data_IF_746449835913
#
_entry.id   IF_746449835913
#
_cell.length_a   1.000
_cell.length_b   1.000
_cell.length_c   1.000
_cell.angle_alpha   90.00
_cell.angle_beta   90.00
_cell.angle_gamma   90.00
#
_symmetry.space_group_name_H-M   'P 1'
#
loop_
_entity.id
_entity.type
_entity.pdbx_description
1 polymer ?
#
# COMPACT_ATOMS: atom_id res chain seq x y z
N UNK A 1 -20.51 29.83 52.64
CA UNK A 1 -20.87 29.36 53.61
C UNK A 1 -21.55 27.98 53.43
N UNK A 2 -21.13 26.91 53.36
CA UNK A 2 -21.53 25.68 53.64
C UNK A 2 -20.18 24.65 52.93
N UNK A 3 -19.47 24.07 53.80
CA UNK A 3 -18.71 22.95 53.88
C UNK A 3 -19.00 21.66 54.35
N UNK A 4 -19.73 20.93 53.29
CA UNK A 4 -20.28 19.30 53.57
C UNK A 4 -18.64 18.35 52.89
N UNK A 5 -17.82 18.26 53.89
CA UNK A 5 -17.06 17.21 53.69
C UNK A 5 -17.72 15.89 53.33
N UNK A 6 -17.68 15.00 52.54
CA UNK A 6 -18.06 13.99 51.90
C UNK A 6 -17.01 12.63 51.79
N UNK A 7 -16.90 11.92 52.62
CA UNK A 7 -15.55 11.16 52.69
C UNK A 7 -15.26 10.41 51.32
N UNK A 8 -13.98 10.54 50.86
CA UNK A 8 -13.36 10.10 49.72
C UNK A 8 -13.26 8.34 50.69
N UNK A 9 -13.91 7.32 50.64
CA UNK A 9 -13.63 5.98 50.53
C UNK A 9 -12.85 5.46 49.46
N UNK A 10 -11.83 5.23 49.10
CA UNK A 10 -11.27 4.18 48.12
C UNK A 10 -11.96 2.73 48.44
N UNK A 11 -13.05 2.56 46.91
CA UNK A 11 -13.43 1.59 46.06
C UNK A 11 -12.58 1.40 45.65
N UNK A 12 -11.32 0.74 45.68
CA UNK A 12 -10.75 -0.31 44.46
C UNK A 12 -11.76 -0.69 43.67
N UNK A 13 -11.85 -0.42 42.60
CA UNK A 13 -13.08 -1.18 41.47
C UNK A 13 -12.01 -1.89 40.73
N UNK A 14 -11.68 -3.31 40.89
CA UNK A 14 -11.55 -3.76 39.74
C UNK A 14 -12.63 -4.46 39.09
N UNK A 15 -12.48 -3.19 38.02
CA UNK A 15 -13.34 -3.54 36.82
C UNK A 15 -12.01 -3.73 35.57
N UNK A 16 -12.34 -5.34 35.25
CA UNK A 16 -12.00 -5.91 34.41
C UNK A 16 -12.73 -4.81 33.11
N UNK A 17 -12.78 -4.34 32.39
CA UNK A 17 -12.98 -4.09 31.03
C UNK A 17 -12.47 -4.84 30.55
N UNK A 18 -13.19 -5.99 29.20
CA UNK A 18 -12.82 -6.73 28.11
C UNK A 18 -12.21 -7.03 28.38
N UNK A 19 -12.24 -8.59 29.38
CA UNK A 19 -12.24 -10.40 29.71
C UNK A 19 -12.73 -10.94 28.36
N UNK A 20 -14.08 -10.05 27.54
CA UNK A 20 -15.02 -11.08 26.83
C UNK A 20 -14.55 -10.71 25.16
N UNK A 21 -13.58 -9.87 24.85
CA UNK A 21 -13.28 -9.37 23.45
C UNK A 21 -12.42 -10.57 22.74
N UNK A 22 -11.48 -11.42 23.80
CA UNK A 22 -10.92 -12.53 23.33
C UNK A 22 -11.60 -13.71 22.37
N UNK A 23 -12.71 -13.78 22.73
CA UNK A 23 -13.34 -14.73 22.81
C UNK A 23 -14.37 -14.54 21.30
N UNK A 24 -14.59 -13.80 21.29
CA UNK A 24 -15.62 -13.42 19.83
C UNK A 24 -14.35 -12.90 18.77
N UNK A 25 -13.29 -13.37 18.84
CA UNK A 25 -12.11 -12.55 17.68
C UNK A 25 -11.72 -14.08 17.16
N UNK A 26 -11.78 -14.78 17.58
CA UNK A 26 -11.25 -16.18 17.16
C UNK A 26 -11.94 -17.35 16.18
N UNK A 27 -13.04 -17.23 16.92
CA UNK A 27 -13.90 -17.88 15.74
C UNK A 27 -14.53 -17.69 14.25
N UNK A 28 -14.32 -16.20 14.34
CA UNK A 28 -14.16 -15.28 13.12
C UNK A 28 -13.35 -15.54 11.83
N UNK A 29 -12.00 -16.20 12.84
CA UNK A 29 -10.34 -16.00 12.18
C UNK A 29 -10.72 -17.07 11.43
N UNK A 30 -10.86 -18.49 11.98
CA UNK A 30 -11.01 -19.98 11.30
C UNK A 30 -12.73 -20.07 10.61
N UNK A 31 -12.88 -20.20 9.36
CA UNK A 31 -14.15 -20.96 9.27
C UNK A 31 -14.14 -22.76 10.03
N UNK A 32 -15.53 -23.00 11.22
CA UNK A 32 -15.86 -24.18 10.91
C UNK A 32 -15.40 -24.71 9.52
N UNK A 33 -15.73 -26.08 9.18
CA UNK A 33 -15.22 -26.41 7.98
C UNK A 33 -16.39 -25.81 6.78
N UNK A 34 -16.49 -25.13 5.88
CA UNK A 34 -17.63 -25.03 4.85
C UNK A 34 -18.40 -23.55 4.98
N UNK A 35 -18.02 -22.71 5.68
CA UNK A 35 -18.48 -21.85 5.96
C UNK A 35 -18.12 -19.78 5.59
N UNK A 36 -18.01 -19.43 4.71
CA UNK A 36 -18.02 -18.23 4.27
C UNK A 36 -17.66 -17.06 5.70
N UNK A 37 -16.33 -16.78 5.23
CA UNK A 37 -16.52 -15.39 6.79
C UNK A 37 -17.09 -14.45 5.66
N UNK A 38 -17.77 -13.54 6.92
CA UNK A 38 -18.40 -12.54 6.55
C UNK A 38 -17.17 -11.44 6.24
N UNK A 39 -17.52 -10.06 5.19
CA UNK A 39 -16.68 -9.13 5.41
C UNK A 39 -16.65 -8.03 4.74
N UNK A 40 -16.68 -7.14 5.26
CA UNK A 40 -17.22 -5.49 4.90
C UNK A 40 -16.43 -4.51 4.32
N UNK A 41 -16.61 -3.71 3.37
CA UNK A 41 -15.91 -2.55 2.60
C UNK A 41 -15.84 -1.48 3.41
N UNK A 42 -16.15 -0.08 3.18
CA UNK A 42 -16.13 1.12 3.56
C UNK A 42 -17.70 1.73 3.61
N UNK A 43 -18.22 1.81 2.90
CA UNK A 43 -19.86 1.66 2.36
C UNK A 43 -20.66 0.48 3.96
N UNK A 44 -20.01 -0.27 4.80
CA UNK A 44 -20.48 -1.44 5.33
C UNK A 44 -20.27 -0.85 7.01
N UNK A 45 -19.61 0.06 6.90
CA UNK A 45 -19.22 0.77 8.65
C UNK A 45 -19.20 2.49 8.32
N UNK A 46 -19.61 3.36 10.07
CA UNK A 46 -19.46 4.13 10.15
C UNK A 46 -18.32 4.29 11.74
N UNK A 47 -17.24 5.64 11.59
CA UNK A 47 -17.21 5.55 12.74
C UNK A 47 -17.61 6.73 13.45
N UNK A 48 -17.76 6.09 15.02
CA UNK A 48 -18.31 6.04 15.84
C UNK A 48 -17.38 7.58 16.99
N UNK A 49 -17.90 8.49 16.88
CA UNK A 49 -17.34 9.49 18.23
C UNK A 49 -16.98 9.14 19.25
N UNK A 50 -16.21 9.43 19.82
CA UNK A 50 -15.13 9.01 20.81
C UNK A 50 -15.82 9.98 21.65
N UNK A 51 -15.29 9.67 23.55
CA UNK A 51 -15.48 10.66 24.36
C UNK A 51 -14.80 12.40 24.58
N UNK A 52 -13.75 12.53 23.80
CA UNK A 52 -12.81 13.24 23.51
C UNK A 52 -13.31 13.67 21.91
N UNK A 53 -12.64 15.11 22.04
CA UNK A 53 -13.03 15.92 20.87
C UNK A 53 -11.50 16.75 21.33
N UNK A 54 -11.00 16.84 19.69
CA UNK A 54 -9.77 17.72 19.64
C UNK A 54 -10.25 18.77 18.17
N UNK A 55 -9.51 19.90 18.16
CA UNK A 55 -9.56 21.00 17.27
C UNK A 55 -8.90 19.91 16.38
N UNK A 56 -9.11 20.60 14.59
CA UNK A 56 -8.50 19.63 13.73
C UNK A 56 -7.39 20.01 13.40
N UNK A 57 -6.97 21.69 13.93
CA UNK A 57 -5.46 21.91 13.92
C UNK A 57 -4.42 21.09 14.77
N UNK A 58 -4.78 20.34 15.92
CA UNK A 58 -4.00 20.07 16.61
C UNK A 58 -4.19 18.30 16.36
N UNK A 59 -4.45 18.05 14.99
CA UNK A 59 -4.43 16.43 14.39
C UNK A 59 -2.72 16.09 13.97
N UNK A 60 -1.86 15.54 14.33
CA UNK A 60 -0.79 14.94 13.71
C UNK A 60 -0.92 14.09 12.38
N UNK A 61 -1.42 14.23 11.20
CA UNK A 61 -1.10 13.03 10.10
C UNK A 61 0.33 12.47 9.37
N UNK A 62 1.26 13.51 10.30
CA UNK A 62 2.69 12.54 9.73
C UNK A 62 2.55 11.20 9.84
N UNK A 63 3.48 10.34 8.68
CA UNK A 63 3.55 8.90 8.75
C UNK A 63 5.00 8.98 8.25
N UNK A 64 5.68 7.98 8.88
CA UNK A 64 6.97 7.33 8.12
C UNK A 64 6.93 6.18 7.79
N UNK A 65 7.93 5.84 6.40
CA UNK A 65 8.40 4.96 5.97
C UNK A 65 10.02 4.66 5.52
N UNK A 66 10.59 3.83 6.47
CA UNK A 66 12.10 3.77 6.45
C UNK A 66 12.55 4.98 7.13
N UNK A 67 13.52 5.61 6.65
CA UNK A 67 13.92 6.94 7.08
C UNK A 67 13.37 8.04 6.52
N UNK A 68 12.25 7.96 6.20
CA UNK A 68 11.53 9.11 5.21
C UNK A 68 10.15 10.11 6.24
N UNK A 69 9.72 10.99 6.43
CA UNK A 69 9.34 11.16 6.79
C UNK A 69 7.74 12.23 6.08
N UNK A 70 7.06 12.05 6.01
CA UNK A 70 5.49 12.71 4.77
C UNK A 70 4.56 13.45 6.28
N UNK A 71 4.27 14.56 5.62
CA UNK A 71 3.32 15.37 6.61
C UNK A 71 1.79 15.05 6.04
N UNK A 72 1.45 14.25 5.30
CA UNK A 72 0.32 13.66 5.08
C UNK A 72 0.12 12.27 4.76
N UNK A 73 -0.81 11.29 4.95
CA UNK A 73 -0.70 9.75 5.03
C UNK A 73 -1.58 9.29 3.57
N UNK A 74 -0.81 10.09 2.74
CA UNK A 74 -1.27 10.03 1.64
C UNK A 74 -0.17 9.26 0.17
N UNK A 75 -0.47 7.95 -0.07
CA UNK A 75 0.40 7.62 -1.93
C UNK A 75 -0.43 7.68 -2.32
N UNK A 76 -0.02 8.52 -3.88
CA UNK A 76 -0.48 8.17 -5.44
C UNK A 76 -0.26 7.18 -5.65
N UNK A 77 -1.10 6.60 -6.33
CA UNK A 77 -1.17 5.09 -7.03
C UNK A 77 -0.38 4.77 -8.22
N UNK A 78 1.10 4.20 -8.55
CA UNK A 78 1.76 3.44 -9.01
C UNK A 78 1.58 2.97 -10.82
N UNK A 79 0.22 4.27 -11.30
CA UNK A 79 -0.40 4.20 -12.56
C UNK A 79 0.17 5.05 -13.53
N UNK A 80 0.37 4.86 -14.76
CA UNK A 80 1.11 6.25 -16.08
C UNK A 80 -0.62 7.02 -16.01
N UNK A 81 -1.91 6.81 -15.57
CA UNK A 81 -2.89 7.59 -15.44
C UNK A 81 -3.06 8.58 -14.58
N UNK A 82 -2.12 8.07 -13.10
CA UNK A 82 -2.38 9.02 -11.98
C UNK A 82 -0.60 9.66 -11.48
N UNK A 83 0.04 9.07 -12.15
CA UNK A 83 1.21 9.87 -11.30
C UNK A 83 2.21 10.20 -12.87
N UNK A 84 2.41 11.69 -13.16
CA UNK A 84 4.33 11.67 -14.01
C UNK A 84 4.94 12.30 -13.18
N UNK A 85 6.42 12.52 -13.92
CA UNK A 85 7.12 13.01 -12.87
C UNK A 85 6.59 14.62 -12.04
N UNK A 86 5.84 15.50 -12.75
CA UNK A 86 5.35 16.56 -12.76
C UNK A 86 4.44 16.09 -11.52
N UNK A 87 3.35 15.61 -11.23
CA UNK A 87 2.54 15.29 -10.21
C UNK A 87 3.49 14.38 -9.05
N UNK A 88 4.10 13.78 -9.31
CA UNK A 88 4.86 12.97 -8.70
C UNK A 88 5.72 14.48 -7.25
N UNK A 89 6.16 15.24 -8.22
CA UNK A 89 7.38 16.95 -7.60
C UNK A 89 5.97 17.86 -6.92
N UNK A 90 4.76 17.71 -7.54
CA UNK A 90 3.43 18.41 -6.73
C UNK A 90 3.27 17.70 -5.30
N UNK A 91 2.50 16.15 -5.71
CA UNK A 91 2.16 15.50 -4.73
C UNK A 91 3.55 15.77 -3.34
N UNK A 92 4.68 15.62 -3.79
CA UNK A 92 5.90 15.29 -2.92
C UNK A 92 5.87 17.06 -2.05
N UNK A 93 6.10 18.10 -2.54
CA UNK A 93 5.92 19.26 -2.27
C UNK A 93 4.61 19.37 -1.43
N UNK A 94 3.94 19.42 -1.43
CA UNK A 94 2.40 19.13 -0.81
C UNK A 94 2.71 18.18 0.88
N UNK A 95 3.53 17.11 0.86
CA UNK A 95 4.22 16.36 1.99
C UNK A 95 3.31 14.78 1.63
N UNK A 96 2.81 14.61 0.50
CA UNK A 96 2.64 13.19 0.38
C UNK A 96 3.80 12.53 -0.88
N UNK A 97 3.45 11.74 -0.67
CA UNK A 97 4.67 10.20 -2.23
C UNK A 97 3.73 10.20 -3.18
N UNK A 98 4.31 10.11 -4.11
CA UNK A 98 3.65 9.64 -5.61
C UNK A 98 4.98 8.62 -5.86
N UNK A 99 4.42 7.73 -6.39
CA UNK A 99 4.95 6.08 -6.64
C UNK A 99 5.31 6.58 -8.60
N UNK A 100 6.44 6.66 -9.08
CA UNK A 100 6.29 6.43 -10.31
C UNK A 100 6.01 4.78 -10.73
N UNK A 101 5.73 3.94 -11.99
CA UNK A 101 5.49 3.15 -12.57
C UNK A 101 6.38 2.74 -12.98
N UNK A 102 7.32 1.67 -13.11
CA UNK A 102 8.36 2.02 -14.16
C UNK A 102 8.64 1.21 -15.44
N UNK A 103 7.34 0.22 -15.37
CA UNK A 103 7.32 -0.44 -16.34
C UNK A 103 6.13 0.33 -17.24
N UNK A 104 5.89 1.42 -17.11
CA UNK A 104 5.03 2.44 -17.34
C UNK A 104 5.02 3.06 -18.84
N UNK A 105 4.29 4.08 -19.27
CA UNK A 105 4.82 5.11 -20.52
C UNK A 105 6.11 5.88 -20.29
N UNK A 106 6.03 6.37 -18.76
CA UNK A 106 7.39 6.81 -18.20
C UNK A 106 8.91 6.85 -18.52
N UNK A 107 8.98 5.44 -18.69
CA UNK A 107 10.14 4.84 -18.72
C UNK A 107 10.25 4.03 -20.00
N UNK A 108 9.51 4.14 -21.19
CA UNK A 108 9.13 3.64 -22.67
C UNK A 108 9.36 4.78 -23.60
N UNK A 109 9.08 5.80 -23.46
CA UNK A 109 9.02 7.30 -24.12
C UNK A 109 9.19 8.21 -23.48
N UNK A 110 9.91 9.03 -24.88
CA UNK A 110 10.81 10.30 -24.40
C UNK A 110 9.72 11.34 -23.77
N UNK A 111 8.60 11.20 -24.79
CA UNK A 111 7.64 12.04 -24.47
C UNK A 111 6.76 11.18 -23.89
N UNK A 112 6.16 10.88 -22.79
CA UNK A 112 4.89 10.16 -22.52
C UNK A 112 3.87 10.35 -22.40
N UNK A 113 3.45 12.14 -22.91
CA UNK A 113 2.21 12.71 -22.82
C UNK A 113 1.55 12.16 -24.26
N UNK A 114 2.25 12.24 -24.75
CA UNK A 114 1.84 11.69 -26.14
C UNK A 114 0.90 10.52 -26.62
N UNK A 115 1.68 9.13 -26.26
CA UNK A 115 0.72 7.90 -25.90
C UNK A 115 -0.37 8.35 -25.19
N UNK A 116 -0.10 9.30 -24.18
CA UNK A 116 -1.02 9.09 -22.77
C UNK A 116 -2.36 9.89 -23.39
N UNK A 117 -2.04 10.92 -24.25
CA UNK A 117 -3.44 11.71 -24.89
C UNK A 117 -3.61 10.98 -26.07
N UNK A 118 -3.20 9.82 -26.56
CA UNK A 118 -3.58 9.16 -27.64
C UNK A 118 -4.63 8.10 -26.75
N UNK A 119 -4.51 7.41 -25.70
CA UNK A 119 -5.15 6.93 -24.99
C UNK A 119 -6.37 7.26 -24.83
N UNK A 120 -6.00 8.53 -24.35
CA UNK A 120 -7.54 9.44 -23.43
C UNK A 120 -8.08 9.79 -24.35
N UNK A 121 -7.62 10.07 -25.57
CA UNK A 121 -8.90 10.09 -27.18
C UNK A 121 -9.48 8.84 -27.10
N UNK A 122 -8.88 7.49 -27.45
CA UNK A 122 -9.16 6.30 -27.77
C UNK A 122 -10.52 5.77 -27.36
N UNK A 123 -11.31 5.70 -28.12
CA UNK A 123 -12.92 5.18 -28.07
C UNK A 123 -12.41 3.52 -27.38
N UNK A 124 -13.80 3.10 -26.60
CA UNK A 124 -13.74 1.97 -25.98
C UNK A 124 -13.59 0.68 -26.52
N UNK A 125 -13.95 1.35 -27.93
CA UNK A 125 -13.61 -0.39 -28.94
C UNK A 125 -12.05 -0.66 -29.24
N UNK A 126 -11.63 0.33 -29.62
CA UNK A 126 -9.70 0.42 -29.50
C UNK A 126 -9.16 0.91 -28.88
N UNK A 127 -9.35 1.47 -27.69
CA UNK A 127 -8.38 1.71 -26.21
C UNK A 127 -7.86 0.62 -25.76
N UNK A 128 -8.15 -0.75 -25.88
CA UNK A 128 -7.31 -1.67 -25.72
C UNK A 128 -6.39 -2.26 -26.47
N UNK A 129 -6.67 -2.53 -27.56
CA UNK A 129 -5.49 -3.03 -28.46
C UNK A 129 -4.73 -1.57 -28.65
N UNK A 130 -5.05 -0.60 -28.44
CA UNK A 130 -3.77 0.56 -28.14
C UNK A 130 -2.92 0.19 -27.00
N UNK A 131 -3.71 0.31 -26.04
CA UNK A 131 -3.05 0.48 -25.08
C UNK A 131 -1.69 -0.73 -24.87
N UNK A 132 -2.15 -2.10 -25.35
CA UNK A 132 -1.79 -3.23 -25.62
C UNK A 132 -0.15 -2.83 -26.69
N UNK A 133 -0.69 -2.43 -27.78
CA UNK A 133 0.68 -1.96 -28.58
C UNK A 133 1.23 -0.97 -27.80
N UNK A 134 0.93 0.05 -27.31
CA UNK A 134 2.25 1.48 -26.65
C UNK A 134 2.55 0.60 -25.65
N UNK A 135 2.51 -0.25 -24.50
CA UNK A 135 2.83 -0.54 -23.68
C UNK A 135 4.13 -2.23 -24.00
N UNK A 136 3.75 -2.78 -25.22
CA UNK A 136 5.11 -3.23 -26.16
C UNK A 136 6.13 -2.45 -25.81
N UNK A 137 6.40 -1.01 -26.29
CA UNK A 137 7.71 -0.74 -26.45
C UNK A 137 8.38 -0.69 -25.47
N UNK A 138 10.01 -1.38 -25.19
CA UNK A 138 10.79 -1.78 -24.57
C UNK A 138 11.01 -0.92 -23.23
N UNK A 139 10.74 -1.11 -22.02
CA UNK A 139 11.76 -0.58 -20.91
C UNK A 139 12.95 0.59 -20.95
N UNK A 140 12.95 1.15 -20.80
CA UNK A 140 14.64 2.00 -21.38
C UNK A 140 15.17 2.61 -19.93
N UNK A 141 15.97 1.96 -19.93
CA UNK A 141 17.41 2.20 -18.24
C UNK A 141 17.37 3.35 -18.52
N UNK A 142 18.05 4.14 -19.50
CA UNK A 142 18.02 5.71 -19.55
C UNK A 142 17.10 6.68 -19.15
N UNK A 143 15.35 6.44 -19.46
CA UNK A 143 14.49 7.35 -19.26
C UNK A 143 14.38 6.45 -17.47
N UNK A 144 14.50 5.64 -17.47
CA UNK A 144 14.55 5.35 -15.27
C UNK A 144 15.31 6.51 -14.94
N UNK A 145 16.55 6.40 -15.04
CA UNK A 145 17.45 7.39 -14.55
C UNK A 145 17.45 8.90 -14.84
N UNK A 146 16.55 9.08 -15.73
CA UNK A 146 16.34 10.37 -16.54
C UNK A 146 15.33 10.43 -15.37
N UNK A 147 14.04 9.89 -15.33
CA UNK A 147 12.65 10.29 -14.00
C UNK A 147 12.66 10.57 -12.90
N UNK A 148 14.26 9.74 -12.84
CA UNK A 148 14.17 9.46 -10.91
C UNK A 148 15.00 10.79 -10.76
N UNK A 149 16.14 10.96 -11.46
CA UNK A 149 16.61 12.60 -11.50
C UNK A 149 15.88 13.72 -11.47
N UNK A 150 14.56 13.79 -12.28
CA UNK A 150 13.79 14.70 -12.08
C UNK A 150 13.54 14.91 -11.30
N UNK A 151 12.56 13.85 -10.78
CA UNK A 151 11.58 13.88 -9.11
C UNK A 151 13.02 14.17 -8.44
N UNK A 152 13.90 14.15 -8.04
CA UNK A 152 14.90 14.65 -7.64
C UNK A 152 15.10 16.01 -7.49
N UNK A 153 15.29 16.20 -8.73
CA UNK A 153 15.83 17.70 -8.68
C UNK A 153 14.91 18.84 -8.31
N UNK A 154 13.47 18.31 -8.01
CA UNK A 154 12.20 18.73 -7.31
C UNK A 154 12.54 18.51 -6.42
N UNK A 155 13.29 18.22 -5.47
CA UNK A 155 13.51 18.27 -4.06
C UNK A 155 12.58 17.02 -3.08
N UNK A 156 11.97 16.27 -3.80
CA UNK A 156 11.10 15.47 -3.07
C UNK A 156 11.65 14.31 -3.33
N UNK A 157 11.07 13.14 -2.54
CA UNK A 157 11.62 11.86 -2.35
C UNK A 157 10.82 11.22 -3.57
N UNK A 158 11.84 10.67 -4.48
CA UNK A 158 11.72 9.75 -5.50
C UNK A 158 11.34 8.21 -5.09
N UNK A 159 9.80 7.87 -5.14
CA UNK A 159 9.53 6.81 -5.04
C UNK A 159 9.52 5.82 -6.49
N UNK A 160 9.55 4.84 -6.59
CA UNK A 160 9.13 4.02 -7.90
C UNK A 160 8.63 2.64 -7.83
N UNK A 161 7.97 2.16 -8.82
CA UNK A 161 7.51 0.59 -9.05
C UNK A 161 7.87 -0.24 -9.81
N UNK A 162 7.97 -1.66 -9.55
CA UNK A 162 7.73 -2.66 -10.61
C UNK A 162 6.69 -3.86 -10.00
N UNK A 163 6.40 -4.37 -10.93
CA UNK A 163 6.23 -6.07 -10.81
C UNK A 163 6.94 -6.98 -10.23
N UNK A 164 6.86 -8.18 -9.14
CA UNK A 164 7.72 -8.80 -8.83
C UNK A 164 8.24 -9.52 -10.12
N UNK A 165 8.14 -9.56 -11.49
CA UNK A 165 8.90 -10.24 -12.36
C UNK A 165 9.97 -8.74 -12.96
N UNK A 166 9.28 -8.31 -12.74
CA UNK A 166 10.91 -6.91 -13.66
C UNK A 166 11.81 -6.14 -12.13
N UNK A 167 11.09 -6.72 -10.85
CA UNK A 167 11.95 -5.96 -9.45
C UNK A 167 13.22 -6.65 -9.87
N UNK A 168 13.81 -7.63 -9.53
CA UNK A 168 15.18 -8.09 -9.56
C UNK A 168 16.23 -7.06 -10.93
N UNK A 169 15.23 -6.20 -12.11
CA UNK A 169 15.80 -5.55 -13.31
C UNK A 169 16.07 -4.38 -13.11
N UNK A 170 14.72 -4.07 -12.25
CA UNK A 170 14.46 -2.56 -12.79
C UNK A 170 15.16 -1.85 -10.95
N UNK A 171 15.22 -2.72 -9.95
CA UNK A 171 15.47 -2.73 -8.53
C UNK A 171 16.87 -1.72 -8.88
N UNK A 172 17.93 -2.42 -9.19
CA UNK A 172 19.30 -1.86 -9.43
C UNK A 172 19.63 -0.66 -10.09
N UNK A 173 18.52 -0.59 -10.97
CA UNK A 173 18.61 0.76 -12.07
C UNK A 173 18.07 1.78 -11.12
N UNK A 174 17.21 1.37 -10.90
CA UNK A 174 16.27 2.80 -9.81
C UNK A 174 16.96 2.79 -8.47
N UNK A 175 17.80 2.24 -8.19
CA UNK A 175 18.71 2.41 -6.55
C UNK A 175 20.16 3.04 -7.11
N UNK A 176 20.27 2.90 -8.20
CA UNK A 176 21.57 3.50 -9.13
C UNK A 176 21.56 5.27 -9.18
N UNK A 177 20.19 5.19 -9.91
CA UNK A 177 19.81 5.96 -10.30
C UNK A 177 19.65 7.36 -9.12
N UNK A 178 19.64 7.02 -8.02
CA UNK A 178 19.25 7.17 -6.89
C UNK A 178 17.26 7.63 -6.05
N UNK A 179 16.75 6.55 -6.92
CA UNK A 179 15.45 6.42 -5.88
C UNK A 179 15.46 6.21 -4.59
N UNK A 180 14.68 6.66 -3.70
CA UNK A 180 14.56 6.71 -2.07
C UNK A 180 13.70 5.35 -2.15
N UNK A 181 12.65 5.20 -2.29
CA UNK A 181 11.80 4.37 -1.88
C UNK A 181 11.69 3.10 -3.16
N UNK A 182 11.53 1.57 -2.90
CA UNK A 182 10.89 1.12 -4.68
C UNK A 182 10.10 -0.22 -3.86
N UNK A 183 8.59 0.08 -4.63
CA UNK A 183 7.25 -0.59 -4.10
C UNK A 183 7.78 -1.80 -5.44
N UNK A 184 7.38 -2.65 -4.63
CA UNK A 184 7.08 -4.25 -5.42
C UNK A 184 5.64 -4.41 -5.80
N UNK A 185 4.79 -4.08 -6.76
CA UNK A 185 3.33 -3.98 -6.70
C UNK A 185 2.74 -4.88 -7.77
N UNK A 186 1.55 -5.99 -7.36
CA UNK A 186 1.09 -6.36 -7.99
C UNK A 186 -0.43 -6.84 -7.76
N UNK A 187 -0.98 -7.87 -8.29
CA UNK A 187 -2.71 -7.55 -7.80
C UNK A 187 -2.57 -8.25 -6.33
N UNK A 188 -1.81 -9.58 -6.61
CA UNK A 188 -1.91 -10.23 -5.33
C UNK A 188 -0.20 -10.68 -4.97
N UNK A 189 0.45 -10.45 -4.20
CA UNK A 189 1.89 -10.99 -3.71
C UNK A 189 1.94 -11.89 -2.44
N UNK A 190 2.81 -13.17 -2.31
CA UNK A 190 2.63 -13.77 -1.57
C UNK A 190 4.16 -13.94 -1.98
N UNK A 191 4.84 -14.51 -0.06
CA UNK A 191 5.97 -14.56 0.04
C UNK A 191 6.64 -15.36 -1.17
N UNK A 192 6.03 -16.84 -1.26
CA UNK A 192 6.52 -18.36 -1.79
C UNK A 192 5.18 -17.67 -3.24
N UNK A 193 6.01 -18.01 -4.05
CA UNK A 193 5.76 -18.09 -5.85
C UNK A 193 6.09 -19.55 -6.25
N UNK A 194 5.47 -20.48 -7.31
CA UNK A 194 5.71 -21.92 -7.29
C UNK A 194 5.40 -21.73 -8.85
N UNK A 195 6.57 -21.87 -9.36
CA UNK A 195 6.07 -22.19 -10.81
C UNK A 195 6.79 -23.25 -11.36
N UNK A 196 5.92 -24.13 -12.45
CA UNK A 196 6.49 -24.81 -13.39
C UNK A 196 6.85 -24.87 -14.23
N UNK A 197 7.10 -23.45 -14.89
CA UNK A 197 7.82 -22.69 -16.17
C UNK A 197 9.00 -22.52 -16.40
N UNK A 198 10.05 -22.81 -15.35
CA UNK A 198 11.14 -22.68 -14.29
C UNK A 198 11.16 -20.79 -14.54
N UNK A 199 10.26 -19.78 -14.39
CA UNK A 199 10.04 -18.60 -13.94
C UNK A 199 10.38 -18.47 -12.61
N UNK A 200 11.89 -18.10 -11.83
CA UNK A 200 12.00 -18.18 -10.48
C UNK A 200 11.47 -17.52 -10.12
N UNK A 201 11.02 -17.55 -9.02
CA UNK A 201 10.48 -16.19 -7.73
C UNK A 201 11.33 -15.35 -7.21
N UNK A 202 10.98 -14.58 -6.90
CA UNK A 202 11.36 -12.79 -6.30
C UNK A 202 11.70 -13.32 -4.74
N UNK A 203 12.77 -13.64 -4.56
CA UNK A 203 13.28 -13.49 -3.13
C UNK A 203 13.31 -12.51 -2.18
N UNK A 204 12.38 -12.12 -2.02
CA UNK A 204 12.16 -10.47 -1.15
C UNK A 204 12.97 -10.28 -0.01
N UNK A 205 13.87 -11.55 0.76
CA UNK A 205 14.65 -11.36 1.81
C UNK A 205 16.23 -10.97 1.06
N UNK A 206 16.33 -11.30 0.02
CA UNK A 206 17.05 -11.06 -0.88
C UNK A 206 17.54 -9.45 -1.75
N UNK A 207 16.47 -9.09 -1.77
CA UNK A 207 15.94 -8.39 -2.53
C UNK A 207 16.30 -6.78 -1.88
N UNK A 208 15.20 -7.15 -1.03
CA UNK A 208 15.34 -6.04 0.53
C UNK A 208 16.88 -5.84 0.65
N UNK A 209 17.63 -6.49 0.85
CA UNK A 209 19.20 -7.11 1.63
C UNK A 209 19.72 -6.25 0.34
N UNK A 210 19.64 -6.22 -0.72
CA UNK A 210 20.33 -5.76 -2.16
C UNK A 210 20.00 -4.84 -2.57
N UNK A 211 19.28 -4.61 -2.60
CA UNK A 211 18.68 -2.83 -2.99
C UNK A 211 19.03 -1.56 -1.89
N UNK A 212 19.21 -2.07 -0.84
CA UNK A 212 19.46 -0.77 0.48
C UNK A 212 18.68 0.54 0.44
N UNK A 213 17.54 0.36 -0.20
CA UNK A 213 16.47 1.45 0.40
C UNK A 213 15.13 0.75 0.79
N UNK A 214 14.11 1.53 1.57
CA UNK A 214 13.21 0.82 1.98
C UNK A 214 12.39 -0.23 0.59
N UNK A 215 11.80 -0.99 0.90
CA UNK A 215 11.31 -1.80 -0.09
C UNK A 215 9.51 -2.04 0.62
N UNK A 216 8.76 -1.48 -0.21
CA UNK A 216 7.29 -1.72 -0.09
C UNK A 216 6.97 -2.90 -0.84
N UNK A 217 5.67 -3.65 -0.41
CA UNK A 217 5.28 -4.66 -1.16
C UNK A 217 3.90 -4.87 -0.97
N UNK A 218 3.36 -5.16 -2.08
CA UNK A 218 1.82 -5.75 -2.39
C UNK A 218 1.36 -5.80 -3.70
N UNK A 219 0.37 -6.11 -3.55
CA UNK A 219 -1.13 -6.07 -2.37
C UNK A 219 -1.18 -7.47 -2.09
N UNK A 220 -1.82 -7.55 -0.40
CA UNK A 220 -2.08 -8.59 0.38
C UNK A 220 -2.91 -8.08 0.99
N UNK A 221 -4.03 -9.13 1.35
CA UNK A 221 -5.26 -9.32 1.99
C UNK A 221 -5.44 -9.92 3.12
N UNK A 222 -4.59 -10.97 3.79
CA UNK A 222 -4.78 -11.69 4.61
C UNK A 222 -3.58 -12.06 5.65
N UNK A 223 -4.31 -12.54 6.52
CA UNK A 223 -3.20 -12.32 8.09
C UNK A 223 -1.97 -12.91 7.72
N UNK A 224 -1.78 -14.57 7.13
CA UNK A 224 -0.73 -14.98 7.12
C UNK A 224 0.16 -14.60 6.13
N UNK A 225 -0.28 -14.34 4.74
CA UNK A 225 0.16 -13.79 3.96
C UNK A 225 0.86 -12.59 3.96
N UNK A 226 0.32 -11.66 4.70
CA UNK A 226 0.89 -10.13 4.93
C UNK A 226 2.33 -10.35 6.43
N UNK A 227 2.18 -11.56 7.40
CA UNK A 227 3.39 -11.77 8.28
C UNK A 227 4.06 -12.48 7.73
N UNK A 228 4.10 -13.62 6.70
CA UNK A 228 5.34 -13.86 6.08
C UNK A 228 6.18 -12.75 4.87
N UNK A 229 5.15 -12.26 4.36
CA UNK A 229 5.88 -10.41 3.84
C UNK A 229 6.74 -9.99 5.00
N UNK A 230 5.98 -9.76 6.13
CA UNK A 230 7.32 -8.59 7.18
C UNK A 230 7.80 -9.29 7.15
N UNK A 231 7.76 -10.76 7.65
CA UNK A 231 9.17 -11.53 7.79
C UNK A 231 9.91 -11.42 6.78
N UNK A 232 10.26 -11.09 5.65
CA UNK A 232 11.19 -10.67 4.17
C UNK A 232 11.70 -9.53 4.15
N UNK A 233 11.79 -8.82 5.83
CA UNK A 233 12.26 -7.36 5.60
C UNK A 233 12.12 -6.43 4.83
N UNK A 234 10.64 -6.25 4.55
CA UNK A 234 10.17 -5.05 4.10
C UNK A 234 10.01 -3.86 4.80
N UNK A 235 9.94 -2.64 4.49
CA UNK A 235 9.73 -1.77 4.96
C UNK A 235 8.34 -0.88 4.90
N UNK A 236 7.71 -1.45 4.31
CA UNK A 236 5.62 -1.77 4.07
C UNK A 236 4.82 -1.99 3.30
N UNK A 237 3.74 -2.22 3.59
CA UNK A 237 3.10 -3.11 3.38
C UNK A 237 1.75 -2.93 2.11
N UNK A 238 1.25 -2.74 1.18
CA UNK A 238 -0.12 -2.51 0.51
C UNK A 238 -0.91 -3.38 0.65
N UNK A 239 -1.97 -2.99 0.65
CA UNK A 239 -3.16 -3.94 1.26
C UNK A 239 -4.56 -3.43 0.80
N UNK A 240 -5.12 -4.41 -0.44
CA UNK A 240 -6.26 -4.56 -1.01
C UNK A 240 -6.14 -5.42 -2.30
N UNK A 241 -7.05 -5.95 -2.31
CA UNK A 241 -7.54 -7.04 -3.82
C UNK A 241 -8.93 -7.08 -4.59
N UNK A 242 -9.22 -6.14 -5.28
CA UNK A 242 -10.46 -6.25 -5.64
C UNK A 242 -11.62 -4.75 -5.52
N UNK A 243 -10.97 -3.90 -4.48
CA UNK A 243 -11.99 -3.26 -3.79
C UNK A 243 -11.69 -1.85 -4.58
N UNK A 244 -10.33 -1.94 -5.39
CA UNK A 244 -10.11 -0.49 -6.38
C UNK A 244 -11.37 0.00 -7.59
N UNK A 245 -11.53 0.95 -7.88
CA UNK A 245 -12.19 1.53 -9.06
C UNK A 245 -11.85 0.76 -10.12
N UNK A 246 -10.87 0.45 -10.38
CA UNK A 246 -9.87 0.41 -11.68
C UNK A 246 -9.63 -1.12 -11.93
N UNK A 247 -10.16 -1.60 -10.32
CA UNK A 247 -9.66 -3.47 -10.32
C UNK A 247 -10.78 -3.78 -10.81
N UNK A 248 -10.63 -4.92 -11.48
CA UNK A 248 -11.59 -5.90 -12.58
C UNK A 248 -11.06 -7.54 -11.56
N UNK A 249 -10.49 -7.38 -11.13
CA UNK A 249 -10.35 -8.90 -10.05
C UNK A 249 -11.51 -9.60 -9.69
N UNK A 250 -12.40 -9.18 -9.06
CA UNK A 250 -13.54 -9.61 -8.00
C UNK A 250 -14.74 -9.67 -9.62
N UNK A 251 -14.60 -8.79 -10.14
CA UNK A 251 -15.66 -8.93 -11.16
C UNK A 251 -15.33 -10.39 -12.73
N UNK A 252 -14.20 -10.06 -12.82
CA UNK A 252 -13.93 -11.71 -14.16
C UNK A 252 -12.95 -12.85 -13.37
N UNK A 253 -12.10 -12.79 -11.93
CA UNK A 253 -11.71 -13.73 -11.44
C UNK A 253 -12.43 -14.53 -10.21
N UNK A 254 -13.39 -13.53 -9.83
CA UNK A 254 -13.86 -13.59 -8.70
C UNK A 254 -12.90 -13.49 -7.35
N UNK A 255 -11.67 -12.57 -7.22
CA UNK A 255 -10.74 -12.87 -6.06
C UNK A 255 -11.10 -11.76 -5.68
N UNK A 256 -11.28 -11.35 -4.25
CA UNK A 256 -10.84 -9.85 -3.41
C UNK A 256 -11.36 -10.08 -2.14
N UNK A 257 -11.48 -9.30 -1.36
CA UNK A 257 -11.31 -9.33 0.03
C UNK A 257 -12.24 -7.76 0.52
N UNK A 258 -13.27 -7.59 0.79
CA UNK A 258 -13.13 -5.92 0.96
C UNK A 258 -12.60 -5.36 1.88
N UNK A 259 -12.42 -4.18 1.46
CA UNK A 259 -11.27 -3.33 2.13
C UNK A 259 -10.90 -3.35 3.63
N UNK A 260 -12.15 -3.05 4.31
CA UNK A 260 -11.91 -2.86 6.25
C UNK A 260 -11.92 -4.29 6.50
N UNK A 261 -11.78 -4.99 6.31
CA UNK A 261 -11.86 -6.29 6.59
C UNK A 261 -10.17 -6.72 6.44
N UNK A 262 -10.10 -6.26 5.13
CA UNK A 262 -8.37 -6.52 4.69
C UNK A 262 -7.55 -5.91 5.08
N UNK A 263 -8.11 -4.58 5.38
CA UNK A 263 -7.23 -3.69 6.38
C UNK A 263 -7.22 -4.27 7.54
N UNK A 264 -7.73 -4.53 8.48
CA UNK A 264 -7.98 -5.67 9.62
C UNK A 264 -6.95 -6.37 9.30
N UNK A 265 -7.12 -7.44 8.95
CA UNK A 265 -6.59 -8.54 8.99
C UNK A 265 -4.93 -8.43 8.56
N UNK A 266 -4.58 -7.88 8.00
CA UNK A 266 -2.98 -6.92 7.31
C UNK A 266 -3.00 -6.27 8.94
N UNK A 267 -3.49 -5.21 9.54
CA UNK A 267 -3.50 -4.58 10.64
C UNK A 267 -3.15 -5.84 11.91
N UNK A 268 -3.95 -6.77 11.68
CA UNK A 268 -3.58 -7.40 12.80
C UNK A 268 -2.13 -8.60 13.01
N UNK A 269 -1.85 -8.80 11.53
CA UNK A 269 -0.71 -9.26 11.36
C UNK A 269 0.31 -8.34 11.82
N UNK A 270 0.54 -7.45 11.52
CA UNK A 270 1.44 -5.98 11.72
C UNK A 270 1.50 -5.81 12.75
N UNK A 271 0.34 -6.08 13.97
CA UNK A 271 0.59 -5.98 15.24
C UNK A 271 1.19 -7.47 15.84
N UNK A 272 0.93 -8.50 15.59
CA UNK A 272 1.78 -9.64 15.85
C UNK A 272 2.94 -9.66 15.75
N UNK A 273 3.25 -9.33 14.10
CA UNK A 273 4.89 -9.20 13.78
C UNK A 273 5.52 -8.10 15.06
N UNK A 274 5.44 -7.00 15.07
CA UNK A 274 5.79 -6.02 16.17
C UNK A 274 5.73 -6.41 17.27
N UNK A 275 4.81 -6.87 17.82
CA UNK A 275 4.99 -7.67 19.22
C UNK A 275 6.19 -8.77 19.62
N UNK A 276 6.00 -9.43 18.77
CA UNK A 276 7.52 -10.48 18.33
C UNK A 276 8.56 -10.37 17.74
N UNK A 277 9.00 -8.53 17.52
CA UNK A 277 10.25 -8.60 16.94
C UNK A 277 10.71 -7.25 17.17
N UNK A 278 9.81 -6.32 18.19
CA UNK A 278 9.90 -5.05 17.95
C UNK A 278 10.10 -4.00 16.79
N UNK A 279 9.77 -4.48 15.33
CA UNK A 279 10.00 -3.76 14.35
C UNK A 279 7.90 -3.84 14.08
N UNK A 280 8.40 -1.92 13.48
CA UNK A 280 7.01 -1.53 13.15
C UNK A 280 7.38 -1.34 11.74
N UNK A 281 5.99 -2.30 10.64
CA UNK A 281 6.00 -2.19 9.04
C UNK A 281 4.79 -1.53 9.10
N UNK A 282 4.75 -0.02 8.28
CA UNK A 282 3.48 0.74 8.53
C UNK A 282 3.02 -0.05 6.97
N UNK A 283 1.08 -0.46 7.55
CA UNK A 283 0.61 -0.64 6.14
C UNK A 283 -0.30 0.11 5.71
N UNK A 284 -0.75 0.48 4.12
CA UNK A 284 -1.40 1.13 3.32
C UNK A 284 -2.20 0.33 2.71
N UNK A 285 -3.64 1.19 2.93
CA UNK A 285 -4.89 0.89 2.35
C UNK A 285 -4.70 1.26 1.01
N UNK A 286 -4.77 0.22 0.02
CA UNK A 286 -4.30 0.78 -1.57
C UNK A 286 -6.25 0.11 -2.26
N UNK A 287 -6.78 1.21 -2.37
CA UNK A 287 -7.66 0.91 -3.10
C UNK A 287 -9.39 1.23 -2.19
N UNK A 288 -10.53 1.15 -2.95
CA UNK A 288 -11.61 1.22 -2.08
C UNK A 288 -11.75 2.77 -2.26
N UNK A 289 -11.36 3.81 -1.81
CA UNK A 289 -11.28 5.04 -1.46
C UNK A 289 -12.40 6.08 -2.57
N UNK A 290 -13.39 6.55 -2.26
CA UNK A 290 -14.05 7.33 -2.63
C UNK A 290 -14.49 8.67 -2.75
N UNK A 291 -14.00 8.88 -1.08
CA UNK A 291 -14.33 9.98 -0.37
C UNK A 291 -13.42 10.20 0.70
N UNK A 292 -13.53 11.22 1.92
CA UNK A 292 -12.14 11.39 2.90
C UNK A 292 -13.16 10.40 4.03
N UNK A 293 -14.19 9.45 3.74
CA UNK A 293 -15.13 9.25 5.15
C UNK A 293 -16.57 9.65 4.52
#
# INVERSE_FOLDING_TARGET
>A
MYAGKVPVTATTSTREPFADIETFDVELRTPAENRLRPAYGFDDVAIVPGVETLHPDDVDLSWSLGDHRFAIPFIASAMDGVVDVRFAIALGQLGGLAVLNLEGLQSRYEQPDEPLAEIAAASREVVTELMQRVYQAPIRDDLVERRVAEIKAGGVVAAVSATPSQAERLGPVAAAAGADIFVVQSTVTSRRFRSHNGTPPLDFTRFCRGLRLPVVVGNCVAFAAALELMETGIAGLLVGVGPGAACTSREVLGIGVPQVTATLDCAAAREAFHARTGRYVPIVTDGGMRTGG
#
